data_IF_218470132993
#
_entry.id   IF_218470132993
#
_cell.length_a   1.000
_cell.length_b   1.000
_cell.length_c   1.000
_cell.angle_alpha   90.00
_cell.angle_beta   90.00
_cell.angle_gamma   90.00
#
_symmetry.space_group_name_H-M   'P 1'
#
loop_
_entity.id
_entity.type
_entity.pdbx_description
1 polymer ?
#
# COMPACT_ATOMS: atom_id res chain seq x y z
N UNK A 1 15.84 -2.29 16.70
CA UNK A 1 15.26 -3.58 16.45
C UNK A 1 13.96 -3.13 15.92
N UNK A 2 13.32 -2.52 14.92
CA UNK A 2 11.62 -2.39 14.74
C UNK A 2 10.65 -3.66 15.25
N UNK A 3 9.46 -3.41 15.53
CA UNK A 3 8.83 -4.65 16.39
C UNK A 3 8.32 -5.67 14.96
N UNK A 4 8.94 -6.06 13.99
CA UNK A 4 8.91 -6.87 13.01
C UNK A 4 9.83 -7.57 13.65
N UNK A 5 10.67 -7.34 14.31
CA UNK A 5 11.99 -8.38 14.37
C UNK A 5 11.48 -9.23 15.66
N UNK A 6 10.87 -8.74 17.01
CA UNK A 6 10.64 -9.18 17.72
C UNK A 6 9.25 -10.15 17.51
N UNK A 7 8.41 -9.67 16.90
CA UNK A 7 7.30 -10.09 16.81
C UNK A 7 7.38 -11.78 15.91
N UNK A 8 7.86 -11.97 15.07
CA UNK A 8 8.73 -12.82 14.03
C UNK A 8 9.13 -13.79 15.12
N UNK A 9 9.89 -13.98 16.39
CA UNK A 9 10.33 -14.80 17.48
C UNK A 9 9.12 -15.06 17.99
N UNK A 10 7.98 -14.09 18.42
CA UNK A 10 7.29 -14.56 19.10
C UNK A 10 6.06 -14.86 18.51
N UNK A 11 5.70 -14.71 17.09
CA UNK A 11 5.10 -16.07 16.22
C UNK A 11 5.12 -17.25 16.17
N UNK A 12 6.80 -17.77 15.76
CA UNK A 12 7.44 -19.12 15.55
C UNK A 12 7.30 -19.32 17.27
N UNK A 13 7.49 -18.99 18.30
CA UNK A 13 7.06 -19.71 19.90
C UNK A 13 5.35 -20.00 19.70
N UNK A 14 4.95 -19.54 19.11
CA UNK A 14 3.39 -20.22 18.76
C UNK A 14 2.96 -20.65 17.88
N UNK A 15 3.76 -21.39 17.33
CA UNK A 15 4.28 -22.58 16.23
C UNK A 15 2.78 -22.26 15.25
N UNK A 16 3.22 -20.35 14.66
CA UNK A 16 2.69 -19.90 13.39
C UNK A 16 3.07 -20.02 12.83
N UNK A 17 2.52 -20.55 11.33
CA UNK A 17 3.07 -20.59 10.20
C UNK A 17 3.63 -19.28 9.38
N UNK A 18 4.86 -19.27 9.47
CA UNK A 18 5.01 -17.44 8.55
C UNK A 18 4.84 -17.24 7.90
N UNK A 19 3.80 -18.11 6.63
CA UNK A 19 2.50 -17.82 5.88
C UNK A 19 1.36 -16.90 6.13
N UNK A 20 1.05 -16.86 7.78
CA UNK A 20 0.55 -16.36 8.47
C UNK A 20 0.55 -14.99 9.06
N UNK A 21 2.24 -14.83 9.16
CA UNK A 21 2.10 -13.44 9.66
C UNK A 21 1.80 -12.15 8.94
N UNK A 22 1.59 -12.03 7.59
CA UNK A 22 0.76 -10.67 7.19
C UNK A 22 -0.35 -10.78 7.25
N UNK A 23 -1.55 -11.90 7.26
CA UNK A 23 -2.81 -12.23 7.40
C UNK A 23 -2.96 -11.54 9.41
N UNK A 24 -2.06 -11.65 10.03
CA UNK A 24 -2.44 -11.73 11.48
C UNK A 24 -2.34 -10.09 11.54
N UNK A 25 -1.34 -9.31 10.90
CA UNK A 25 -1.11 -7.95 10.28
C UNK A 25 -2.35 -7.58 10.18
N UNK A 26 -2.88 -7.81 9.27
CA UNK A 26 -3.77 -7.41 8.46
C UNK A 26 -5.51 -7.36 9.95
N UNK A 27 -5.69 -8.49 10.07
CA UNK A 27 -6.91 -9.04 11.23
C UNK A 27 -6.42 -7.80 12.71
N UNK A 28 -5.00 -7.12 12.72
CA UNK A 28 -4.74 -6.31 13.92
C UNK A 28 -5.33 -4.94 12.70
N UNK A 29 -5.04 -4.79 12.53
CA UNK A 29 -4.92 -3.80 11.18
C UNK A 29 -5.94 -3.10 11.32
N UNK A 30 -7.22 -4.10 10.51
CA UNK A 30 -8.41 -3.58 9.93
C UNK A 30 -8.84 -2.52 10.87
N UNK A 31 -8.94 -2.34 12.14
CA UNK A 31 -9.09 -1.82 13.08
C UNK A 31 -9.28 0.01 12.94
N UNK A 32 -7.50 0.04 12.48
CA UNK A 32 -6.99 1.60 12.35
C UNK A 32 -7.68 1.76 10.75
N UNK A 33 -7.35 0.54 9.78
CA UNK A 33 -7.58 1.49 8.92
C UNK A 33 -9.80 1.57 8.76
N UNK A 34 -10.25 1.31 9.46
CA UNK A 34 -11.95 1.44 9.68
C UNK A 34 -12.06 2.75 9.91
N UNK A 35 -11.00 3.38 11.28
CA UNK A 35 -11.00 4.01 12.06
C UNK A 35 -10.34 5.48 10.77
N UNK A 36 -9.53 5.20 10.19
CA UNK A 36 -9.35 6.23 9.36
C UNK A 36 -10.52 6.41 8.32
N UNK A 37 -10.54 5.24 7.76
CA UNK A 37 -11.87 5.59 6.78
C UNK A 37 -13.84 6.24 7.58
N UNK A 38 -13.47 6.35 8.89
CA UNK A 38 -14.57 7.08 9.27
C UNK A 38 -14.03 8.44 9.54
N UNK A 39 -12.40 8.68 9.74
CA UNK A 39 -12.20 10.29 9.82
C UNK A 39 -12.33 10.55 8.26
N UNK A 40 -12.00 10.08 7.64
CA UNK A 40 -11.71 10.65 6.27
C UNK A 40 -13.46 11.23 5.63
N UNK A 41 -14.31 10.01 6.30
CA UNK A 41 -15.85 10.50 5.54
C UNK A 41 -16.41 11.91 6.56
N UNK A 42 -15.36 11.96 7.95
CA UNK A 42 -15.82 13.59 8.36
C UNK A 42 -15.69 14.61 8.18
N UNK A 43 -14.12 14.66 7.55
CA UNK A 43 -13.74 15.48 6.89
C UNK A 43 -12.82 15.29 5.62
N UNK A 44 -13.58 15.10 4.65
CA UNK A 44 -13.22 14.68 3.55
C UNK A 44 -12.88 15.32 2.30
N UNK A 45 -11.22 15.55 3.11
CA UNK A 45 -10.66 16.10 1.95
C UNK A 45 -9.40 15.04 1.70
N UNK A 46 -9.31 14.75 0.06
CA UNK A 46 -8.48 13.55 -0.13
C UNK A 46 -7.06 14.60 -0.93
N UNK A 47 -5.58 13.86 -0.65
CA UNK A 47 -4.58 14.73 -1.20
C UNK A 47 -4.78 14.55 -2.83
N UNK A 48 -4.51 15.73 -3.68
CA UNK A 48 -4.65 15.42 -5.08
C UNK A 48 -3.10 15.32 -5.66
N UNK A 49 -2.08 14.55 -5.88
CA UNK A 49 -0.88 14.74 -6.36
C UNK A 49 -0.66 15.06 -7.40
N UNK A 50 0.33 16.14 -7.66
CA UNK A 50 0.72 16.28 -9.42
C UNK A 50 1.62 15.68 -9.45
N UNK A 51 1.97 15.52 -10.93
CA UNK A 51 3.11 15.03 -11.07
C UNK A 51 3.86 15.90 -12.10
N UNK A 52 5.07 16.42 -12.47
CA UNK A 52 5.68 17.09 -13.61
C UNK A 52 6.28 15.98 -14.59
N UNK A 53 5.65 16.48 -15.71
CA UNK A 53 5.79 15.83 -16.87
C UNK A 53 7.50 15.78 -17.67
N UNK A 54 7.58 15.05 -17.79
CA UNK A 54 9.34 14.86 -17.99
C UNK A 54 9.36 14.09 -19.59
N UNK A 55 8.38 13.50 -19.95
CA UNK A 55 8.58 12.94 -21.07
C UNK A 55 8.46 13.62 -22.23
N UNK A 56 7.89 13.40 -23.25
CA UNK A 56 8.76 14.05 -24.91
C UNK A 56 7.41 14.58 -25.20
N UNK A 57 7.59 15.86 -25.91
CA UNK A 57 6.56 16.45 -26.74
C UNK A 57 5.78 15.47 -27.54
N UNK A 58 4.70 15.89 -27.69
CA UNK A 58 3.09 15.38 -28.65
C UNK A 58 4.15 15.01 -29.86
N UNK A 59 4.01 13.40 -30.10
CA UNK A 59 4.52 12.64 -31.11
C UNK A 59 3.75 12.46 -32.18
N UNK A 60 3.63 12.65 -33.72
CA UNK A 60 3.03 12.47 -35.00
C UNK A 60 2.61 10.86 -34.77
N UNK A 61 1.66 10.35 -35.16
CA UNK A 61 1.54 8.61 -35.02
C UNK A 61 2.20 8.54 -36.06
N UNK A 62 3.02 7.57 -36.17
CA UNK A 62 3.80 6.64 -37.42
C UNK A 62 2.30 5.53 -37.49
N UNK A 63 2.14 4.62 -38.71
CA UNK A 63 1.59 3.81 -39.09
C UNK A 63 2.06 2.67 -38.65
N UNK A 64 1.69 1.76 -38.33
CA UNK A 64 2.29 0.17 -38.26
C UNK A 64 3.88 0.05 -39.41
N UNK A 65 3.27 0.00 -40.59
CA UNK A 65 4.02 -0.22 -41.74
C UNK A 65 5.15 0.46 -41.43
N UNK A 66 5.12 1.70 -40.99
CA UNK A 66 6.36 2.89 -41.38
C UNK A 66 7.02 2.68 -39.91
N UNK A 67 7.25 2.22 -38.71
CA UNK A 67 7.55 1.91 -37.32
C UNK A 67 9.05 1.02 -37.19
#
# INVERSE_FOLDING_TARGET
PNLDFYSASAFRCLNIPTLMFTPLFVLSRITGWSAHIFEQRGDNRLIRPAAEYIGPAARAWLPVDER
#
